data_IF_820688332564
#
_entry.id   IF_820688332564
#
_cell.length_a   1.000
_cell.length_b   1.000
_cell.length_c   1.000
_cell.angle_alpha   90.00
_cell.angle_beta   90.00
_cell.angle_gamma   90.00
#
_symmetry.space_group_name_H-M   'P 1'
#
loop_
_entity.id
_entity.type
_entity.pdbx_description
1 polymer ?
#
# COMPACT_ATOMS: atom_id res chain seq x y z
N UNK A 1 -10.27 -9.87 -14.71
CA UNK A 1 -9.25 -10.52 -13.24
C UNK A 1 -7.92 -10.07 -13.17
N UNK A 2 -7.28 -10.75 -14.11
CA UNK A 2 -5.81 -9.92 -14.21
C UNK A 2 -5.42 -8.76 -14.59
N UNK A 3 -5.88 -8.39 -15.00
CA UNK A 3 -5.63 -6.86 -15.46
C UNK A 3 -5.96 -6.20 -13.88
N UNK A 4 -6.62 -5.89 -13.08
CA UNK A 4 -6.71 -5.87 -11.74
C UNK A 4 -5.81 -6.19 -10.87
N UNK A 5 -5.52 -7.04 -11.04
CA UNK A 5 -4.17 -7.71 -10.14
C UNK A 5 -2.80 -7.15 -10.56
N UNK A 6 -2.46 -6.96 -11.99
CA UNK A 6 -1.71 -6.63 -12.30
C UNK A 6 -1.64 -5.39 -12.05
N UNK A 7 -2.82 -4.46 -12.28
CA UNK A 7 -2.65 -2.78 -11.97
C UNK A 7 -2.42 -2.98 -10.41
N UNK A 8 -3.35 -3.69 -9.30
CA UNK A 8 -2.65 -3.43 -8.17
C UNK A 8 -1.15 -3.21 -7.39
N UNK A 9 -0.67 -5.14 -8.38
CA UNK A 9 0.77 -5.09 -8.12
C UNK A 9 2.03 -3.95 -8.43
N UNK A 10 1.56 -3.94 -9.54
CA UNK A 10 2.31 -2.76 -10.81
C UNK A 10 2.67 -1.78 -9.49
N UNK A 11 1.18 -0.77 -9.04
CA UNK A 11 0.68 0.15 -8.38
C UNK A 11 1.83 0.01 -6.86
N UNK A 12 1.92 -1.26 -6.07
CA UNK A 12 2.54 -1.36 -5.15
C UNK A 12 4.22 -1.29 -5.32
N UNK A 13 4.02 -1.73 -6.49
CA UNK A 13 5.90 -1.47 -7.06
C UNK A 13 6.23 -0.52 -6.94
N UNK A 14 5.63 0.51 -7.92
CA UNK A 14 4.96 1.67 -7.51
C UNK A 14 5.70 2.22 -5.93
N UNK A 15 4.97 2.25 -5.00
CA UNK A 15 4.87 2.61 -3.94
C UNK A 15 5.82 1.83 -3.04
N UNK A 16 6.39 1.15 -3.27
CA UNK A 16 7.94 0.19 -2.84
C UNK A 16 9.22 1.35 -3.05
N UNK A 17 9.00 1.60 -4.09
CA UNK A 17 10.23 2.75 -5.41
C UNK A 17 10.27 3.87 -4.89
N UNK A 18 8.90 4.65 -4.25
CA UNK A 18 8.56 5.84 -3.78
C UNK A 18 9.11 5.83 -2.22
N UNK A 19 8.20 4.59 -1.32
CA UNK A 19 9.11 4.43 0.21
C UNK A 19 10.66 4.33 0.23
N UNK A 20 11.46 3.84 -0.83
CA UNK A 20 12.82 3.34 -0.65
C UNK A 20 13.40 4.65 -1.34
N UNK A 21 12.88 5.79 -2.06
CA UNK A 21 13.39 6.77 -2.46
C UNK A 21 13.20 7.95 -0.88
N UNK A 22 11.90 7.55 -0.34
CA UNK A 22 12.34 8.60 0.77
C UNK A 22 13.24 8.30 2.01
N UNK A 23 13.43 6.96 2.16
CA UNK A 23 13.95 6.68 2.73
C UNK A 23 15.70 7.54 2.49
N UNK A 24 16.33 7.11 1.24
CA UNK A 24 17.16 7.00 0.23
C UNK A 24 17.60 8.63 0.65
N UNK A 25 16.48 9.39 0.52
CA UNK A 25 16.79 10.70 1.13
C UNK A 25 16.62 11.72 2.15
N UNK A 26 16.37 10.47 3.23
CA UNK A 26 16.34 11.10 4.44
C UNK A 26 14.68 11.57 4.93
N UNK A 27 13.68 11.08 3.90
CA UNK A 27 12.34 12.08 4.45
C UNK A 27 11.61 11.33 5.20
N UNK A 28 12.06 9.96 5.43
CA UNK A 28 10.99 8.62 6.19
C UNK A 28 12.06 7.88 6.76
N UNK A 29 12.02 6.84 7.59
CA UNK A 29 12.48 5.54 8.07
C UNK A 29 12.50 4.82 6.97
N UNK A 30 12.40 3.19 7.55
CA UNK A 30 12.16 2.20 6.45
C UNK A 30 10.71 1.90 6.36
N UNK A 31 10.67 1.21 5.46
CA UNK A 31 9.18 0.86 4.44
C UNK A 31 8.01 0.80 5.27
N UNK A 32 7.59 0.92 5.75
CA UNK A 32 6.20 0.70 6.90
C UNK A 32 5.28 -0.81 6.69
N UNK A 33 5.66 -1.23 5.66
CA UNK A 33 5.73 -2.72 5.55
C UNK A 33 6.54 -3.66 6.00
N UNK A 34 7.56 -3.33 6.57
CA UNK A 34 8.81 -3.85 7.06
C UNK A 34 8.79 -3.91 8.61
N UNK A 35 7.79 -3.44 9.30
CA UNK A 35 7.31 -2.98 10.70
C UNK A 35 6.27 -4.42 10.58
N UNK A 36 5.22 -3.95 9.65
CA UNK A 36 4.45 -5.48 9.91
C UNK A 36 4.90 -6.72 9.72
N UNK A 37 5.84 -7.11 8.48
CA UNK A 37 6.47 -8.03 8.27
C UNK A 37 7.28 -9.13 9.33
N UNK A 38 8.22 -7.68 10.13
CA UNK A 38 8.46 -8.07 11.52
C UNK A 38 7.81 -8.13 12.93
N UNK A 39 6.34 -8.12 12.97
CA UNK A 39 5.65 -8.84 13.76
C UNK A 39 5.39 -10.01 13.67
N UNK A 40 5.53 -10.67 12.92
CA UNK A 40 5.46 -12.29 12.46
C UNK A 40 6.42 -13.08 11.84
N UNK A 41 7.36 -12.31 11.86
CA UNK A 41 9.04 -12.68 11.50
C UNK A 41 9.65 -12.22 12.58
N UNK A 42 10.97 -13.34 12.66
CA UNK A 42 11.81 -12.57 13.47
C UNK A 42 13.20 -11.90 11.93
N UNK A 43 13.37 -11.06 12.68
CA UNK A 43 14.86 -10.50 11.72
C UNK A 43 16.07 -11.54 11.23
N UNK A 44 16.04 -12.23 10.11
CA UNK A 44 17.40 -13.26 9.45
C UNK A 44 18.44 -12.41 9.08
N UNK A 45 17.65 -11.67 7.97
CA UNK A 45 18.90 -11.26 6.69
C UNK A 45 18.20 -9.92 6.51
N UNK A 46 18.81 -8.60 6.72
CA UNK A 46 18.37 -7.14 6.42
C UNK A 46 17.80 -7.35 4.65
N UNK A 47 18.75 -7.81 3.77
CA UNK A 47 18.29 -7.63 2.49
C UNK A 47 17.29 -9.05 1.71
N UNK A 48 17.44 -9.80 2.94
CA UNK A 48 16.27 -10.62 2.42
C UNK A 48 14.92 -10.49 3.06
N UNK A 49 14.73 -10.15 4.25
CA UNK A 49 14.10 -9.25 4.72
C UNK A 49 12.61 -8.39 4.00
N UNK A 50 13.85 -7.45 3.65
CA UNK A 50 13.28 -6.54 2.78
C UNK A 50 12.89 -6.62 1.54
N UNK A 51 13.64 -7.55 0.54
CA UNK A 51 13.22 -8.14 -0.64
C UNK A 51 11.84 -8.81 -0.10
N UNK A 52 11.50 -9.51 0.37
CA UNK A 52 10.55 -10.69 1.00
C UNK A 52 9.30 -10.09 1.36
N UNK A 53 9.79 -8.60 2.51
CA UNK A 53 8.18 -8.11 2.48
C UNK A 53 8.30 -7.16 1.70
N UNK A 54 8.54 -6.70 0.65
CA UNK A 54 8.48 -5.80 -0.55
C UNK A 54 7.35 -6.41 -1.32
N UNK A 55 8.06 -8.32 -1.68
CA UNK A 55 7.19 -9.09 -2.62
C UNK A 55 5.90 -9.27 -2.17
N UNK A 56 5.53 -9.23 -0.43
CA UNK A 56 4.52 -9.51 0.15
C UNK A 56 3.65 -7.99 -0.09
N UNK A 57 4.28 -7.34 0.26
CA UNK A 57 3.34 -5.98 -0.10
C UNK A 57 3.09 -5.65 -1.26
N UNK A 58 3.90 -5.96 -2.70
CA UNK A 58 3.40 -6.07 -3.93
C UNK A 58 2.39 -7.29 -4.19
N UNK A 59 2.25 -7.98 -3.50
CA UNK A 59 1.24 -9.45 -3.74
C UNK A 59 0.07 -8.89 -3.29
N UNK A 60 0.10 -8.55 -1.76
CA UNK A 60 -1.33 -7.73 -1.29
C UNK A 60 -1.55 -6.83 -1.80
N UNK A 61 -0.82 -5.75 -2.73
CA UNK A 61 -0.93 -4.36 -3.66
C UNK A 61 -2.25 -5.21 -4.61
N UNK A 62 -1.62 -6.53 -5.55
CA UNK A 62 -2.26 -7.34 -6.06
C UNK A 62 -3.82 -7.46 -6.21
N UNK A 63 -3.58 -8.22 -4.69
CA UNK A 63 -5.37 -9.09 -4.03
C UNK A 63 -6.13 -7.29 -3.83
N UNK A 64 -5.61 -6.40 -3.48
CA UNK A 64 -6.33 -5.17 -3.36
C UNK A 64 -7.24 -4.60 -4.39
N UNK A 65 -5.78 -4.53 -5.79
CA UNK A 65 -6.35 -4.25 -6.78
C UNK A 65 -7.83 -5.12 -7.69
N UNK A 66 -7.39 -6.98 -7.22
CA UNK A 66 -8.80 -7.62 -7.46
C UNK A 66 -9.72 -7.21 -7.45
N UNK A 67 -10.30 -6.75 -6.30
CA UNK A 67 -11.80 -6.41 -5.68
C UNK A 67 -12.01 -4.91 -6.31
N UNK A 68 -10.70 -4.17 -7.06
CA UNK A 68 -11.78 -3.36 -8.27
C UNK A 68 -12.53 -3.58 -9.09
N UNK A 69 -12.75 -4.78 -9.05
CA UNK A 69 -13.69 -5.73 -10.28
C UNK A 69 -14.88 -5.19 -10.24
N UNK A 70 -15.27 -4.36 -8.80
CA UNK A 70 -16.93 -4.24 -8.51
C UNK A 70 -16.96 -2.61 -8.83
N UNK A 71 -15.69 -2.23 -9.45
CA UNK A 71 -15.94 -0.80 -9.34
C UNK A 71 -16.49 -0.56 -10.96
N UNK A 72 -17.80 -0.25 -11.60
CA UNK A 72 -18.19 0.07 -12.93
C UNK A 72 -17.26 1.35 -13.41
N UNK A 73 -17.14 1.07 -14.66
CA UNK A 73 -16.34 2.59 -15.75
C UNK A 73 -14.98 2.93 -14.90
N UNK A 74 -14.22 2.01 -14.70
CA UNK A 74 -13.24 2.81 -14.11
C UNK A 74 -12.36 3.99 -14.43
N UNK A 75 -11.63 4.78 -13.66
CA UNK A 75 -11.10 5.73 -14.04
C UNK A 75 -10.10 6.37 -12.34
N UNK A 76 -9.06 7.28 -12.87
CA UNK A 76 -8.14 7.37 -11.98
C UNK A 76 -8.95 7.92 -10.54
N UNK A 77 -10.32 9.02 -10.94
CA UNK A 77 -10.98 9.55 -9.37
C UNK A 77 -11.37 8.73 -8.78
N UNK A 78 -12.13 7.08 -9.17
CA UNK A 78 -12.65 6.10 -8.82
C UNK A 78 -11.44 5.19 -8.53
N UNK A 79 -10.20 5.15 -8.58
CA UNK A 79 -9.14 4.42 -7.99
C UNK A 79 -8.61 5.27 -6.72
N UNK A 80 -8.86 6.40 -6.87
CA UNK A 80 -8.76 7.71 -5.61
C UNK A 80 -9.18 7.31 -4.79
N UNK A 81 -10.33 7.32 -5.03
CA UNK A 81 -11.51 6.96 -3.43
C UNK A 81 -11.33 5.81 -3.39
N UNK A 82 -11.44 4.62 -4.28
CA UNK A 82 -11.10 3.01 -3.68
C UNK A 82 -9.70 2.82 -3.29
N UNK A 83 -9.03 3.51 -3.03
CA UNK A 83 -7.75 3.74 -2.13
C UNK A 83 -7.88 4.13 -0.51
N UNK A 84 -9.68 4.55 -0.24
CA UNK A 84 -9.63 4.92 1.28
C UNK A 84 -9.99 3.64 1.68
N UNK A 85 -10.45 2.63 0.65
CA UNK A 85 -10.54 1.33 1.56
C UNK A 85 -9.52 0.36 2.39
N UNK A 86 -8.43 0.45 1.34
CA UNK A 86 -6.81 -0.31 2.12
C UNK A 86 -6.42 0.76 2.86
N UNK A 87 -6.98 2.21 2.79
CA UNK A 87 -6.21 3.17 4.31
C UNK A 87 -7.01 2.38 5.27
N UNK A 88 -8.43 2.60 5.38
CA UNK A 88 -9.09 1.97 6.16
C UNK A 88 -8.90 0.76 6.73
N UNK A 89 -8.64 -0.10 6.16
CA UNK A 89 -8.02 -1.26 6.41
C UNK A 89 -6.68 -1.37 7.31
N UNK A 90 -5.72 -0.28 6.65
CA UNK A 90 -4.89 -0.06 7.74
C UNK A 90 -4.96 0.76 8.79
N UNK A 91 -5.55 1.54 8.60
CA UNK A 91 -5.96 2.04 10.17
C UNK A 91 -6.92 1.53 11.39
N UNK A 92 -7.58 0.82 10.67
CA UNK A 92 -8.67 -0.37 11.80
C UNK A 92 -8.15 -1.60 11.97
N UNK A 93 -7.18 -1.83 11.56
CA UNK A 93 -7.00 -3.63 11.60
C UNK A 93 -5.18 -3.83 11.36
N UNK A 94 -4.13 -2.93 10.41
CA UNK A 94 -3.17 -3.69 10.43
C UNK A 94 -2.23 -2.31 11.65
N UNK A 95 -2.53 -1.43 12.08
CA UNK A 95 -1.90 -0.72 13.01
C UNK A 95 -2.06 -0.84 14.19
N UNK A 96 -3.89 -1.26 14.77
CA UNK A 96 -3.95 -2.09 15.37
C UNK A 96 -2.92 -3.19 15.79
N UNK A 97 -3.06 -4.18 14.71
CA UNK A 97 -2.01 -5.58 14.76
C UNK A 97 -1.16 -5.32 15.41
N UNK A 98 -0.16 -4.66 14.82
CA UNK A 98 1.08 -4.30 15.01
C UNK A 98 1.52 -3.54 16.43
N UNK A 99 0.29 -3.01 17.38
CA UNK A 99 0.52 -2.64 18.83
C UNK A 99 0.28 -0.96 18.91
N UNK A 100 0.01 -0.27 17.43
CA UNK A 100 -0.39 0.95 17.60
C UNK A 100 -1.47 1.15 17.55
N UNK A 101 -1.99 2.86 17.82
CA UNK A 101 -3.56 3.12 18.10
C UNK A 101 -4.62 3.16 17.15
N UNK A 102 -6.04 2.83 17.22
CA UNK A 102 -6.49 3.47 16.33
C UNK A 102 -6.32 4.68 15.29
N UNK A 103 -6.14 4.51 13.16
CA UNK A 103 -6.07 5.88 12.96
C UNK A 103 -4.41 6.48 13.80
N UNK A 104 -3.80 5.56 14.33
CA UNK A 104 -2.64 5.64 14.44
C UNK A 104 -2.57 7.36 15.41
N UNK A 105 -3.41 7.08 16.55
CA UNK A 105 -3.55 8.29 17.50
C UNK A 105 -4.08 9.74 17.03
N UNK A 106 -4.56 9.52 15.53
CA UNK A 106 -4.84 10.90 14.98
C UNK A 106 -3.77 11.41 14.81
N UNK A 107 -2.38 11.30 14.66
CA UNK A 107 -1.24 11.87 14.19
C UNK A 107 -1.34 12.10 12.87
N UNK A 108 -1.29 13.32 12.71
CA UNK A 108 -1.31 13.97 11.35
C UNK A 108 -0.59 13.27 10.17
N UNK A 109 0.77 13.07 10.51
CA UNK A 109 1.58 12.05 9.72
C UNK A 109 0.54 10.25 9.24
N UNK A 110 0.17 9.59 10.50
CA UNK A 110 -0.52 8.61 10.84
C UNK A 110 -1.53 8.94 9.76
N UNK A 111 -2.56 9.85 9.52
CA UNK A 111 -3.81 10.40 8.75
C UNK A 111 -3.07 10.74 7.45
N UNK A 112 -2.11 11.38 6.86
CA UNK A 112 -1.84 11.65 5.65
C UNK A 112 -1.21 10.67 5.00
N UNK A 113 -0.09 10.03 5.39
CA UNK A 113 0.43 9.17 4.45
C UNK A 113 -0.28 8.06 4.08
N UNK A 114 -1.27 7.43 4.68
CA UNK A 114 -2.20 6.18 4.19
C UNK A 114 -2.98 7.20 3.01
N UNK A 115 -3.45 8.19 2.81
CA UNK A 115 -4.25 8.80 1.91
C UNK A 115 -3.53 9.26 0.66
N UNK A 116 -2.12 9.61 0.77
CA UNK A 116 -1.45 10.06 -0.27
C UNK A 116 -1.12 8.70 -0.93
N UNK A 117 -0.19 7.40 -0.53
CA UNK A 117 -0.09 6.41 -0.82
C UNK A 117 -1.17 5.51 -1.55
N UNK A 118 -2.48 5.24 -1.20
CA UNK A 118 -2.97 4.23 -1.35
C UNK A 118 -3.93 4.89 -1.99
N UNK A 119 -4.80 6.15 -1.64
CA UNK A 119 -5.36 6.85 -3.23
C UNK A 119 -5.17 7.69 -3.69
N UNK A 120 -3.87 8.27 -3.88
CA UNK A 120 -3.14 9.08 -4.50
C UNK A 120 -2.48 8.30 -5.59
N UNK A 121 -1.45 7.55 -4.94
CA UNK A 121 -0.35 6.95 -6.09
C UNK A 121 -1.29 5.46 -6.42
N UNK A 122 -1.30 5.09 -5.70
CA UNK A 122 -1.56 3.37 -5.82
C UNK A 122 -3.18 3.42 -6.69
N UNK A 123 -4.40 4.08 -6.05
CA UNK A 123 -5.44 4.05 -6.14
C UNK A 123 -5.61 4.81 -7.40
N UNK A 124 -5.20 6.09 -7.72
CA UNK A 124 -5.48 6.75 -8.94
C UNK A 124 -4.03 5.69 -9.99
N UNK A 125 -3.50 5.29 -9.58
CA UNK A 125 -2.54 4.26 -11.02
C UNK A 125 -3.60 2.97 -11.44
N UNK A 126 -4.12 2.26 -10.16
CA UNK A 126 -4.80 0.59 -10.58
C UNK A 126 -6.47 1.59 -11.29
N UNK A 127 -6.83 2.46 -10.83
CA UNK A 127 -7.95 3.03 -12.10
C UNK A 127 -7.69 3.54 -13.17
N UNK A 128 -6.56 4.14 -13.54
CA UNK A 128 -6.00 4.64 -14.56
C UNK A 128 -5.71 3.34 -15.37
N UNK A 129 -4.90 2.80 -14.77
CA UNK A 129 -4.77 1.40 -15.75
C UNK A 129 -5.29 0.16 -16.35
N UNK A 130 -6.43 0.03 -14.85
CA UNK A 130 -7.38 -0.87 -15.61
C UNK A 130 -8.71 -0.40 -16.49
N UNK A 131 -8.86 1.28 -16.48
CA UNK A 131 -9.23 2.40 -17.48
C UNK A 131 -8.95 2.20 -19.24
N UNK A 132 -7.71 1.54 -19.36
CA UNK A 132 -6.52 1.42 -20.50
C UNK A 132 -6.78 -0.09 -20.89
N UNK A 133 -6.95 -0.99 -20.10
CA UNK A 133 -6.87 -2.08 -20.39
C UNK A 133 -8.35 -3.01 -20.75
#
# INVERSE_FOLDING_TARGET
MWKYLWAGFKGALLLIGVMYAMEYYGYAGDPGYLAVYYTVTVEVNVIFDHVMAGFLFALSGGLWGVLFVFVSNPNAWKGMLYGLLPSLWLWLVVIPYTGGEIFGGFEQRAIIQPLVFNCLIWGAYVGNNVSKS
#
